data_IF_483316112288
#
_entry.id   IF_483316112288
#
_cell.length_a   1.000
_cell.length_b   1.000
_cell.length_c   1.000
_cell.angle_alpha   90.00
_cell.angle_beta   90.00
_cell.angle_gamma   90.00
#
_symmetry.space_group_name_H-M   'P 1'
#
loop_
_entity.id
_entity.type
_entity.pdbx_description
1 polymer ?
#
# COMPACT_ATOMS: atom_id res chain seq x y z
N UNK A 1 -7.72 0.06 13.74
CA UNK A 1 -8.94 -0.85 13.35
C UNK A 1 -9.39 -0.64 11.74
N UNK A 2 -8.96 0.15 10.98
CA UNK A 2 -9.56 0.71 10.00
C UNK A 2 -9.05 0.55 9.02
N UNK A 3 -9.20 -1.34 8.77
CA UNK A 3 -8.75 -1.88 7.43
C UNK A 3 -9.28 -1.42 6.30
N UNK A 4 -11.13 -0.68 6.52
CA UNK A 4 -11.34 -0.90 5.09
C UNK A 4 -11.22 0.27 4.66
N UNK A 5 -10.74 1.37 5.49
CA UNK A 5 -10.65 2.76 4.84
C UNK A 5 -9.11 2.52 4.36
N UNK A 6 -8.27 1.79 4.96
CA UNK A 6 -6.89 1.98 4.29
C UNK A 6 -7.15 0.82 3.27
N UNK A 7 -7.56 -0.13 3.11
CA UNK A 7 -7.78 -0.62 1.65
C UNK A 7 -8.63 0.01 0.88
N UNK A 8 -9.61 0.94 1.27
CA UNK A 8 -9.91 2.04 -0.16
C UNK A 8 -9.12 2.85 -0.11
N UNK A 9 -8.10 3.15 0.67
CA UNK A 9 -7.24 4.56 0.23
C UNK A 9 -6.19 3.72 -0.74
N UNK A 10 -5.76 2.15 -0.79
CA UNK A 10 -5.03 1.85 -1.58
C UNK A 10 -5.03 1.25 -2.82
N UNK A 11 -6.59 0.86 -2.89
CA UNK A 11 -7.44 0.80 -4.51
C UNK A 11 -7.47 2.29 -5.12
N UNK A 12 -7.76 3.19 -4.06
CA UNK A 12 -7.78 4.75 -4.77
C UNK A 12 -6.31 5.10 -5.87
N UNK A 13 -5.61 5.03 -4.57
CA UNK A 13 -3.93 4.81 -5.04
C UNK A 13 -3.25 4.19 -5.97
N UNK A 14 -3.86 2.70 -5.89
CA UNK A 14 -3.48 2.07 -6.93
C UNK A 14 -4.17 1.54 -8.00
N UNK A 15 -3.93 2.38 -9.23
CA UNK A 15 -4.76 2.33 -10.36
C UNK A 15 -3.97 1.35 -10.91
N UNK A 16 -4.68 0.33 -12.02
CA UNK A 16 -4.47 -0.47 -12.73
C UNK A 16 -3.72 -1.48 -11.92
N UNK A 17 -3.51 -1.55 -10.57
CA UNK A 17 -3.40 -2.36 -10.05
C UNK A 17 -2.32 -2.38 -9.25
N UNK A 18 -1.84 -1.40 -9.85
CA UNK A 18 -0.13 -1.13 -9.25
C UNK A 18 -0.23 0.17 -8.49
N UNK A 19 1.10 0.27 -7.02
CA UNK A 19 0.81 1.63 -6.51
C UNK A 19 2.14 1.72 -5.80
N UNK A 20 2.80 2.77 -6.47
CA UNK A 20 4.08 3.55 -6.17
C UNK A 20 4.63 3.04 -4.38
N UNK A 21 6.01 2.51 -4.11
CA UNK A 21 6.22 2.99 -2.82
C UNK A 21 5.91 3.81 -2.21
N UNK A 22 6.39 4.77 -2.86
CA UNK A 22 5.79 6.00 -2.04
C UNK A 22 5.01 6.51 -1.12
N UNK A 23 3.81 6.10 -2.29
CA UNK A 23 2.02 6.13 -1.76
C UNK A 23 2.31 5.24 -1.16
N UNK A 24 2.52 4.19 -0.99
CA UNK A 24 1.96 3.01 0.51
C UNK A 24 3.25 3.38 1.10
N UNK A 25 3.79 4.21 1.27
CA UNK A 25 4.53 4.59 2.52
C UNK A 25 3.76 5.68 3.45
N UNK A 26 3.52 6.69 2.28
CA UNK A 26 2.41 7.65 3.17
C UNK A 26 1.58 7.33 3.53
N UNK A 27 0.45 6.48 2.84
CA UNK A 27 -0.54 6.04 3.41
C UNK A 27 -0.42 4.74 4.57
N UNK A 28 0.76 4.24 4.88
CA UNK A 28 0.96 3.86 5.96
C UNK A 28 1.32 4.62 7.39
N UNK A 29 1.99 5.74 6.87
CA UNK A 29 2.27 6.69 7.38
C UNK A 29 1.24 7.50 8.49
N UNK A 30 0.21 7.84 7.37
CA UNK A 30 -1.23 8.69 7.86
C UNK A 30 -2.32 7.80 8.33
N UNK A 31 -1.89 6.18 8.46
CA UNK A 31 -3.01 5.45 8.80
C UNK A 31 -2.04 4.63 10.27
N UNK A 32 -1.18 5.20 10.62
CA UNK A 32 -0.27 4.60 11.44
C UNK A 32 0.40 3.00 11.80
N UNK A 33 0.05 2.94 10.33
CA UNK A 33 0.10 1.35 10.35
C UNK A 33 1.57 0.74 10.07
N UNK A 34 1.67 -0.55 10.30
CA UNK A 34 3.05 -0.77 9.41
C UNK A 34 2.87 -0.83 8.07
N UNK A 35 4.66 -1.11 7.72
CA UNK A 35 4.60 -1.44 5.66
C UNK A 35 4.40 -2.37 5.53
N UNK A 36 4.69 -3.53 6.70
CA UNK A 36 4.30 -4.57 6.53
C UNK A 36 2.64 -4.99 6.49
N UNK A 37 1.94 -4.24 7.12
CA UNK A 37 0.88 -4.42 7.41
C UNK A 37 0.18 -4.02 5.77
N UNK A 38 0.54 -2.77 5.60
CA UNK A 38 0.51 -2.47 3.67
C UNK A 38 0.79 -3.85 2.71
N UNK A 39 1.56 -3.64 2.99
CA UNK A 39 2.36 -4.87 1.96
C UNK A 39 0.90 -6.47 2.00
N UNK A 40 0.79 -6.77 3.02
CA UNK A 40 0.02 -7.78 3.10
C UNK A 40 -1.42 -7.46 2.57
N UNK A 41 -2.00 -6.12 2.87
CA UNK A 41 -3.16 -5.69 2.53
C UNK A 41 -3.02 -5.51 0.70
N UNK A 42 -1.85 -4.84 0.31
CA UNK A 42 -1.81 -4.94 -1.41
C UNK A 42 -1.65 -6.55 -1.97
N UNK A 43 -1.17 -7.18 -0.50
CA UNK A 43 -1.32 -8.37 -1.57
C UNK A 43 -2.55 -9.33 -1.24
N UNK A 44 -3.24 -9.37 -0.48
CA UNK A 44 -4.71 -9.71 -0.74
C UNK A 44 -5.68 -8.93 -1.75
N UNK A 45 -5.48 -7.58 -1.94
CA UNK A 45 -6.07 -6.47 -2.81
C UNK A 45 -5.41 -7.32 -4.57
N UNK A 46 -4.14 -8.04 -4.31
CA UNK A 46 -3.51 -7.96 -5.41
C UNK A 46 -2.91 -7.07 -6.29
N UNK A 47 -2.47 -6.14 -5.34
CA UNK A 47 -1.95 -4.62 -6.40
C UNK A 47 -0.25 -5.18 -5.94
N UNK A 48 0.29 -4.75 -6.82
CA UNK A 48 2.03 -4.87 -7.14
C UNK A 48 2.49 -3.09 -6.37
N UNK A 49 3.80 -3.25 -6.10
CA UNK A 49 4.07 -2.17 -5.58
C UNK A 49 5.22 -1.86 -6.62
N UNK A 50 4.90 -0.54 -6.53
CA UNK A 50 6.51 -0.72 -7.98
C UNK A 50 7.07 0.96 -7.82
N UNK A 51 8.05 0.90 -8.78
CA UNK A 51 9.36 2.22 -8.53
C UNK A 51 9.75 2.18 -7.27
N UNK A 52 10.33 1.01 -6.40
CA UNK A 52 10.83 0.82 -5.29
C UNK A 52 12.66 1.29 -5.40
N UNK A 53 12.58 1.75 -4.85
CA UNK A 53 13.98 2.53 -5.23
C UNK A 53 15.08 1.54 -4.43
N UNK A 54 14.63 1.57 -3.16
CA UNK A 54 15.36 0.63 -2.01
C UNK A 54 15.72 -1.09 -2.45
N UNK A 55 15.01 -1.26 -3.80
CA UNK A 55 15.18 -2.51 -3.76
C UNK A 55 13.97 -3.33 -2.85
N UNK A 56 13.25 -2.98 -2.67
CA UNK A 56 12.38 -3.46 -1.21
C UNK A 56 11.72 -4.45 -2.05
N UNK A 57 11.69 -5.50 -0.58
CA UNK A 57 11.32 -7.00 -1.47
C UNK A 57 11.14 -7.49 -2.81
#
# INVERSE_FOLDING_TARGET
>A
MKEEEITAKLKDAAKDGEISCAMAQKIAIENKVSMKQVGDLLNKLKIKIIQCQLGCF
#
